data_IF_222349991171
#
_entry.id   IF_222349991171
#
_cell.length_a   1.000
_cell.length_b   1.000
_cell.length_c   1.000
_cell.angle_alpha   90.00
_cell.angle_beta   90.00
_cell.angle_gamma   90.00
#
_symmetry.space_group_name_H-M   'P 1'
#
loop_
_entity.id
_entity.type
_entity.pdbx_description
1 polymer ?
#
# COMPACT_ATOMS: atom_id res chain seq x y z
N UNK A 1 -18.05 10.97 6.41
CA UNK A 1 -17.24 10.44 4.76
C UNK A 1 -16.54 8.97 4.90
N UNK A 2 -16.53 8.35 4.00
CA UNK A 2 -16.18 7.27 3.68
C UNK A 2 -15.06 7.03 2.48
N UNK A 3 -14.32 6.37 2.39
CA UNK A 3 -13.47 5.99 1.29
C UNK A 3 -12.84 4.79 0.76
N UNK A 4 -12.93 4.03 -0.52
CA UNK A 4 -12.14 3.09 -0.44
C UNK A 4 -11.44 3.09 -1.59
N UNK A 5 -9.70 2.81 -1.53
CA UNK A 5 -8.78 2.83 -2.12
C UNK A 5 -7.95 1.65 -2.67
N UNK A 6 -8.11 1.43 -3.54
CA UNK A 6 -6.52 0.16 -4.14
C UNK A 6 -5.29 0.78 -4.11
N UNK A 7 -4.46 0.34 -3.82
CA UNK A 7 -3.09 1.02 -3.92
C UNK A 7 -2.41 -0.15 -3.81
N UNK A 8 -1.68 -0.63 -5.13
CA UNK A 8 -0.38 -1.38 -6.08
C UNK A 8 1.05 -0.30 -5.42
N UNK A 9 1.74 -1.00 -6.25
CA UNK A 9 3.25 -0.24 -6.28
C UNK A 9 2.85 0.99 -7.19
N UNK A 10 2.36 0.64 -8.41
CA UNK A 10 2.01 1.85 -8.92
C UNK A 10 1.45 3.03 -8.65
N UNK A 11 0.09 2.69 -8.00
CA UNK A 11 -0.84 3.22 -7.57
C UNK A 11 -0.15 4.42 -6.07
N UNK A 12 1.01 3.77 -5.81
CA UNK A 12 1.62 4.35 -4.75
C UNK A 12 2.54 5.44 -5.66
N UNK A 13 3.17 5.03 -6.19
CA UNK A 13 4.42 6.05 -6.96
C UNK A 13 3.96 6.97 -7.84
N UNK A 14 2.49 7.32 -8.20
CA UNK A 14 1.26 7.88 -8.90
C UNK A 14 0.76 8.29 -7.69
N UNK A 15 1.20 8.29 -6.77
CA UNK A 15 0.24 9.32 -5.34
C UNK A 15 -1.43 8.77 -4.94
N UNK A 16 -1.75 8.15 -5.53
CA UNK A 16 -3.05 7.59 -5.33
C UNK A 16 -3.67 7.98 -3.49
N UNK A 17 -2.69 7.82 -2.73
CA UNK A 17 -2.93 7.65 -1.38
C UNK A 17 -3.14 9.29 -0.76
N UNK A 18 -2.19 10.18 -1.41
CA UNK A 18 -2.27 11.72 -1.51
C UNK A 18 -3.59 12.28 -2.23
N UNK A 19 -3.84 11.61 -3.29
CA UNK A 19 -5.03 12.16 -4.16
C UNK A 19 -5.73 12.13 -3.47
N UNK A 20 -6.36 10.62 -2.66
CA UNK A 20 -7.48 10.14 -1.93
C UNK A 20 -7.49 11.39 -0.48
N UNK A 21 -6.71 11.46 0.40
CA UNK A 21 -6.62 12.19 1.17
C UNK A 21 -6.96 13.97 0.96
N UNK A 22 -6.44 14.25 0.34
CA UNK A 22 -6.37 15.26 -1.14
C UNK A 22 -8.23 15.38 -1.11
N UNK A 23 -9.08 14.45 -1.86
CA UNK A 23 -10.22 14.53 -2.07
C UNK A 23 -10.71 14.55 -0.94
N UNK A 24 -11.09 13.64 -0.22
CA UNK A 24 -11.53 13.91 1.68
C UNK A 24 -12.25 15.05 2.23
N UNK A 25 -10.36 15.86 2.38
CA UNK A 25 -10.10 17.15 2.77
C UNK A 25 -10.80 17.99 1.83
N UNK A 26 -10.96 18.06 0.55
CA UNK A 26 -11.45 19.17 -0.80
C UNK A 26 -13.13 18.87 -0.05
N UNK A 27 -13.39 17.66 0.12
CA UNK A 27 -15.06 17.38 0.61
C UNK A 27 -15.39 17.42 2.38
N UNK A 28 -14.57 18.52 2.72
CA UNK A 28 -14.47 18.50 4.62
C UNK A 28 -14.65 17.64 5.29
N UNK A 29 -13.79 16.27 5.04
CA UNK A 29 -13.38 15.43 6.20
C UNK A 29 -11.95 16.21 6.59
N UNK A 30 -12.49 15.71 8.24
CA UNK A 30 -11.07 16.35 9.30
C UNK A 30 -11.38 14.99 10.37
N UNK A 31 -9.74 14.76 10.42
CA UNK A 31 -9.06 13.88 11.59
C UNK A 31 -9.78 12.68 10.85
N UNK A 32 -9.32 11.88 9.65
CA UNK A 32 -9.01 11.28 8.79
C UNK A 32 -8.16 10.26 9.31
N UNK A 33 -9.32 8.80 9.32
CA UNK A 33 -8.33 7.70 10.35
C UNK A 33 -8.44 6.72 8.87
N UNK A 34 -7.12 6.10 8.58
CA UNK A 34 -7.38 4.42 7.37
C UNK A 34 -7.21 3.25 8.09
N UNK A 35 -7.26 2.64 7.56
CA UNK A 35 -6.78 1.13 7.74
C UNK A 35 -6.14 0.17 6.35
N UNK A 36 -5.04 0.16 6.43
CA UNK A 36 -4.44 -0.75 5.51
C UNK A 36 -4.65 -2.23 5.58
N UNK A 37 -5.38 -2.92 5.18
CA UNK A 37 -6.10 -4.45 4.29
C UNK A 37 -4.63 -5.04 4.25
N UNK A 38 -5.23 -6.77 4.07
CA UNK A 38 -3.80 -7.45 4.04
C UNK A 38 -3.20 -7.30 2.65
N UNK A 39 -2.35 -7.52 2.80
CA UNK A 39 -1.25 -7.33 0.97
C UNK A 39 -0.55 -8.31 1.42
N UNK A 40 0.36 -8.16 0.11
CA UNK A 40 1.46 -9.29 -0.09
C UNK A 40 2.55 -8.84 0.88
N UNK A 41 3.71 -9.16 1.54
CA UNK A 41 4.68 -8.59 2.56
C UNK A 41 5.65 -8.36 1.56
N UNK A 42 6.51 -7.54 2.12
CA UNK A 42 8.27 -7.53 1.67
C UNK A 42 8.86 -8.88 1.15
N UNK A 43 9.11 -9.72 1.92
CA UNK A 43 9.15 -10.89 2.04
C UNK A 43 8.84 -11.98 0.73
N UNK A 44 7.35 -11.89 0.62
CA UNK A 44 6.98 -12.62 -0.67
C UNK A 44 6.72 -11.70 -2.15
N UNK A 45 7.23 -10.85 -1.78
CA UNK A 45 7.41 -9.37 -3.07
C UNK A 45 8.63 -8.93 -3.68
N UNK A 46 9.33 -10.57 -4.77
CA UNK A 46 10.54 -9.90 -5.39
C UNK A 46 9.89 -9.42 -6.59
N UNK A 47 10.75 -8.41 -7.18
CA UNK A 47 10.53 -7.46 -8.30
C UNK A 47 11.28 -6.81 -9.22
N UNK A 48 11.41 -6.94 -10.60
CA UNK A 48 12.65 -6.73 -11.08
C UNK A 48 13.23 -5.20 -10.32
N UNK A 49 14.66 -5.10 -10.39
CA UNK A 49 15.36 -3.85 -10.09
C UNK A 49 15.01 -2.21 -10.81
N UNK A 50 14.39 -2.49 -12.08
CA UNK A 50 13.79 -1.09 -12.66
C UNK A 50 12.93 -1.12 -11.99
N UNK A 51 11.98 -1.86 -11.82
CA UNK A 51 10.54 -1.52 -10.56
C UNK A 51 11.53 -0.38 -9.37
N UNK A 52 12.12 -1.28 -8.40
CA UNK A 52 12.56 -0.55 -7.18
C UNK A 52 12.61 0.60 -7.86
N UNK A 53 13.61 0.90 -8.78
CA UNK A 53 14.33 2.09 -9.23
C UNK A 53 13.04 3.10 -9.98
N UNK A 54 11.73 3.10 -10.40
CA UNK A 54 10.73 3.65 -10.54
C UNK A 54 10.23 4.26 -9.52
N UNK A 55 9.64 3.23 -8.50
CA UNK A 55 9.41 3.54 -7.49
C UNK A 55 9.81 4.70 -6.56
N UNK A 56 11.44 4.69 -6.56
CA UNK A 56 12.37 5.07 -5.90
C UNK A 56 11.81 6.51 -6.26
N UNK A 57 12.32 6.88 -7.72
CA UNK A 57 12.19 7.95 -7.96
C UNK A 57 10.83 8.84 -7.86
N UNK A 58 9.88 8.23 -7.83
CA UNK A 58 8.45 8.89 -8.03
C UNK A 58 7.66 9.01 -6.60
N UNK A 59 8.47 8.69 -5.12
CA UNK A 59 7.67 8.74 -4.02
C UNK A 59 9.01 9.39 -3.33
N UNK A 60 8.24 10.51 -2.51
CA UNK A 60 8.99 10.97 -1.39
C UNK A 60 10.12 10.08 -0.71
N UNK A 61 11.20 10.39 -0.20
CA UNK A 61 12.67 9.78 0.23
C UNK A 61 12.57 8.73 0.80
N UNK A 62 11.62 9.18 2.67
CA UNK A 62 10.43 8.80 3.57
C UNK A 62 9.53 7.60 2.97
N UNK A 63 9.01 7.53 1.91
CA UNK A 63 7.65 6.96 1.46
C UNK A 63 9.02 5.96 0.80
N UNK A 64 9.77 5.96 -0.09
CA UNK A 64 10.55 5.03 -0.50
C UNK A 64 11.77 4.16 0.09
N UNK A 65 12.47 4.44 1.10
CA UNK A 65 13.04 4.09 2.43
C UNK A 65 11.98 3.01 2.76
N UNK A 66 10.29 3.63 3.27
CA UNK A 66 9.62 2.61 4.02
C UNK A 66 9.25 1.33 3.09
N UNK A 67 9.44 1.58 1.39
CA UNK A 67 8.67 0.68 0.65
C UNK A 67 9.49 0.10 0.01
N UNK A 68 10.87 -0.10 0.26
CA UNK A 68 11.79 -0.83 -0.45
C UNK A 68 13.15 -1.16 0.94
N UNK A 69 12.70 -2.19 1.23
CA UNK A 69 14.10 -2.92 2.08
C UNK A 69 15.10 -2.91 1.15
N UNK A 70 16.15 -2.98 2.44
CA UNK A 70 17.50 -3.44 2.18
C UNK A 70 17.57 -5.30 2.09
N UNK A 71 18.55 -5.59 0.96
CA UNK A 71 18.75 -6.51 1.36
C UNK A 71 19.64 -6.73 -0.13
N UNK A 72 19.83 -8.49 -0.66
CA UNK A 72 19.80 -9.30 -1.22
C UNK A 72 19.27 -8.60 -2.87
N UNK A 73 18.21 -9.22 -2.78
CA UNK A 73 17.13 -9.28 -3.66
C UNK A 73 16.26 -7.72 -3.96
N UNK A 74 15.55 -7.35 -4.99
CA UNK A 74 15.04 -6.29 -5.24
C UNK A 74 13.69 -6.62 -4.78
N UNK A 75 12.76 -5.77 -3.54
CA UNK A 75 11.64 -5.78 -3.22
C UNK A 75 10.71 -4.72 -2.96
N UNK A 76 9.98 -5.22 -2.91
CA UNK A 76 8.56 -3.65 -2.41
C UNK A 76 7.47 -4.51 -1.39
N UNK A 77 7.71 -2.95 -0.06
CA UNK A 77 7.02 -3.70 0.89
C UNK A 77 5.79 -2.28 0.45
N UNK A 78 4.56 -2.36 -0.40
CA UNK A 78 3.85 -1.67 -0.73
C UNK A 78 2.72 -1.18 0.56
N UNK A 79 2.60 -1.98 1.70
CA UNK A 79 1.67 -1.37 2.56
C UNK A 79 2.78 -0.48 3.79
N UNK A 80 3.86 -0.53 3.85
CA UNK A 80 5.03 0.45 4.21
C UNK A 80 4.89 1.49 3.86
N UNK A 81 5.45 1.68 2.42
CA UNK A 81 4.66 2.94 1.69
C UNK A 81 3.71 3.64 2.00
N UNK A 82 2.50 2.82 1.52
CA UNK A 82 0.91 3.73 2.38
C UNK A 82 1.21 4.58 3.26
N UNK A 83 1.68 3.48 4.60
CA UNK A 83 1.55 3.73 6.18
C UNK A 83 2.59 5.13 5.84
N UNK A 84 3.63 5.32 5.29
CA UNK A 84 4.81 6.40 5.12
C UNK A 84 4.14 7.23 4.85
N UNK A 85 3.28 7.29 3.50
CA UNK A 85 2.70 8.16 2.80
C UNK A 85 1.87 8.77 3.56
N UNK A 86 0.99 8.14 4.05
CA UNK A 86 0.01 8.34 5.44
C UNK A 86 0.52 9.07 6.46
N UNK A 87 1.38 8.90 6.87
CA UNK A 87 2.45 9.16 8.46
C UNK A 87 2.30 11.20 7.64
N UNK A 88 3.27 11.00 6.85
CA UNK A 88 3.70 12.45 6.50
C UNK A 88 2.36 13.32 5.66
N UNK A 89 1.03 12.76 5.67
CA UNK A 89 -0.39 13.37 5.63
C UNK A 89 -0.94 13.37 6.52
N UNK A 90 -0.28 13.15 7.75
CA UNK A 90 -0.69 13.61 9.34
C UNK A 90 -2.07 12.45 9.17
N UNK A 91 -2.02 11.67 9.30
CA UNK A 91 -3.36 10.37 9.30
C UNK A 91 -3.42 9.40 9.39
N UNK A 92 -3.68 9.03 10.58
CA UNK A 92 -3.47 8.24 11.46
C UNK A 92 -4.12 6.68 11.16
N UNK A 93 -3.35 6.03 10.66
CA UNK A 93 -3.66 4.64 10.15
C UNK A 93 -3.49 3.07 11.14
N UNK A 94 -4.13 2.41 10.95
CA UNK A 94 -3.52 0.78 11.45
C UNK A 94 -3.81 -0.33 10.63
N UNK A 95 -2.99 -1.56 10.77
CA UNK A 95 -3.10 -2.22 9.75
C UNK A 95 -3.76 -3.54 10.02
N UNK A 96 -4.73 -4.23 9.06
CA UNK A 96 -5.20 -5.51 9.75
C UNK A 96 -4.17 -6.39 8.92
N UNK A 97 -3.81 -7.44 9.51
CA UNK A 97 -2.38 -8.40 9.84
C UNK A 97 -2.78 -9.38 8.80
N UNK A 98 -1.72 -9.64 8.29
CA UNK A 98 -1.42 -10.46 6.82
C UNK A 98 -1.08 -10.91 5.44
N UNK A 99 -0.39 -11.40 5.24
CA UNK A 99 0.31 -11.46 4.19
C UNK A 99 -0.45 -12.42 3.10
N UNK A 100 -0.96 -11.63 1.97
CA UNK A 100 -2.04 -12.32 1.06
C UNK A 100 -0.76 -13.88 0.50
N UNK A 101 0.22 -14.01 0.25
CA UNK A 101 1.17 -15.02 -0.14
C UNK A 101 1.67 -15.99 0.63
N UNK A 102 1.26 -15.59 1.85
CA UNK A 102 1.30 -16.58 3.40
C UNK A 102 0.37 -17.19 3.89
N UNK A 103 -0.85 -16.81 3.55
CA UNK A 103 -2.25 -17.12 4.76
C UNK A 103 -2.69 -17.88 3.51
N UNK A 104 -2.86 -19.37 3.49
CA UNK A 104 -4.24 -19.88 3.09
C UNK A 104 -5.64 -19.31 2.68
N UNK A 105 -6.19 -18.30 3.67
CA UNK A 105 -7.39 -17.89 3.34
C UNK A 105 -7.49 -16.90 2.77
N UNK A 106 -6.17 -16.65 2.08
CA UNK A 106 -6.11 -15.37 1.66
C UNK A 106 -5.69 -15.26 0.03
N UNK A 107 -6.91 -14.18 -1.12
CA UNK A 107 -6.38 -14.97 -2.72
C UNK A 107 -4.92 -14.40 -3.06
N UNK A 108 -3.91 -14.99 -3.44
CA UNK A 108 -2.78 -14.50 -3.89
C UNK A 108 -2.80 -14.42 -4.94
N UNK A 109 -2.76 -13.71 -6.19
CA UNK A 109 -2.21 -14.23 -7.31
C UNK A 109 -0.89 -14.09 -7.89
N UNK A 110 -0.03 -13.66 -6.68
CA UNK A 110 1.65 -14.20 -7.19
C UNK A 110 1.75 -15.42 -6.11
N UNK A 111 0.71 -16.40 -5.40
CA UNK A 111 1.43 -17.57 -5.44
C UNK A 111 0.18 -18.42 -6.03
N UNK A 112 -0.75 -17.90 -6.93
CA UNK A 112 -1.74 -19.13 -6.93
C UNK A 112 -1.65 -18.63 -8.75
N UNK A 113 -1.21 -17.68 -9.54
CA UNK A 113 -1.90 -17.45 -10.62
C UNK A 113 -3.28 -16.88 -11.34
N UNK A 114 -4.02 -18.12 -11.29
CA UNK A 114 -5.51 -17.88 -11.07
C UNK A 114 -6.09 -17.82 -9.98
N UNK A 115 -7.09 -17.05 -9.27
CA UNK A 115 -7.20 -16.67 -7.82
C UNK A 115 -8.35 -15.63 -7.96
N UNK A 116 -8.97 -16.13 -6.90
CA UNK A 116 -10.50 -14.87 -6.49
C UNK A 116 -9.80 -13.04 -6.07
N UNK A 117 -10.53 -12.88 -5.70
CA UNK A 117 -9.99 -11.32 -5.24
C UNK A 117 -11.04 -11.22 -3.69
N UNK A 118 -10.29 -10.56 -2.97
CA UNK A 118 -11.00 -10.03 -1.66
C UNK A 118 -11.31 -8.72 -1.46
N UNK A 119 -12.19 -8.47 -1.01
CA UNK A 119 -12.64 -7.15 -1.30
C UNK A 119 -12.80 -6.64 0.26
N UNK A 120 -12.77 -4.95 0.60
CA UNK A 120 -12.94 -4.04 1.76
C UNK A 120 -14.09 -3.88 1.61
N UNK A 121 -14.65 -3.52 2.70
CA UNK A 121 -16.22 -2.76 2.61
C UNK A 121 -16.15 -2.05 4.10
N UNK A 122 -16.30 -1.00 3.91
CA UNK A 122 -15.98 0.42 4.85
C UNK A 122 -17.55 0.75 5.13
N UNK A 123 -18.25 1.37 5.83
CA UNK A 123 -19.44 1.52 6.36
C UNK A 123 -18.99 2.69 7.12
N UNK A 124 -20.13 3.93 7.44
CA UNK A 124 -20.27 5.00 8.69
C UNK A 124 -21.42 4.16 9.44
#
# INVERSE_FOLDING_TARGET
MIAAVHCGWKGLGAGIVSAAVSVMRAHGARGIRAVVGPSICASCYPVPLERVSLLRSSVHPVVAAASIPTGVSPRINVAGGVLAQLSLLGVTASVVPGCTAELDSLFSYRRDGVTGRQGIAVRM
#
